data_IF_724956989285
#
_entry.id   IF_724956989285
#
_cell.length_a   1.000
_cell.length_b   1.000
_cell.length_c   1.000
_cell.angle_alpha   90.00
_cell.angle_beta   90.00
_cell.angle_gamma   90.00
#
_symmetry.space_group_name_H-M   'P 1'
#
loop_
_entity.id
_entity.type
_entity.pdbx_description
1 polymer ?
#
# COMPACT_ATOMS: atom_id res chain seq x y z
N UNK A 1 0.98 33.62 -7.54
CA UNK A 1 1.35 32.83 -7.53
C UNK A 1 2.42 32.79 -8.40
N UNK A 2 3.49 32.13 -8.80
CA UNK A 2 4.81 31.61 -9.68
C UNK A 2 4.82 30.30 -9.95
N UNK A 3 3.60 30.54 -11.49
CA UNK A 3 4.14 29.10 -11.89
C UNK A 3 5.77 28.71 -12.26
N UNK A 4 5.72 27.58 -11.78
CA UNK A 4 6.92 26.85 -12.06
C UNK A 4 7.11 25.24 -13.48
N UNK A 5 7.41 25.87 -13.76
CA UNK A 5 7.78 25.27 -15.37
C UNK A 5 8.49 23.91 -15.39
N UNK A 6 7.91 22.61 -15.19
CA UNK A 6 8.43 21.37 -15.49
C UNK A 6 8.30 21.13 -16.62
N UNK A 7 9.09 20.57 -17.89
CA UNK A 7 8.73 19.69 -19.17
C UNK A 7 7.54 20.65 -20.04
N UNK A 8 8.06 22.09 -19.99
CA UNK A 8 7.17 22.82 -20.60
C UNK A 8 5.52 23.08 -20.19
N UNK A 9 5.16 22.37 -19.16
CA UNK A 9 3.84 22.34 -18.36
C UNK A 9 4.15 23.18 -17.21
N UNK A 10 3.12 24.06 -16.57
CA UNK A 10 2.86 24.42 -15.64
C UNK A 10 2.52 23.77 -14.32
N UNK A 11 3.47 24.09 -13.37
CA UNK A 11 3.14 23.61 -12.02
C UNK A 11 2.48 24.81 -10.63
N UNK A 12 1.16 24.58 -11.02
CA UNK A 12 0.25 25.87 -9.36
C UNK A 12 0.89 25.74 -8.34
N UNK A 13 1.52 26.68 -7.69
CA UNK A 13 2.18 26.90 -6.87
C UNK A 13 1.82 27.63 -5.75
N UNK A 14 1.28 27.53 -4.55
CA UNK A 14 1.19 28.74 -3.58
C UNK A 14 2.30 29.66 -3.39
N UNK A 15 1.95 30.33 -3.31
CA UNK A 15 3.17 31.28 -2.85
C UNK A 15 3.41 31.45 -1.36
N UNK A 16 2.39 31.52 -0.84
CA UNK A 16 2.43 31.59 1.22
C UNK A 16 3.13 30.32 1.53
N UNK A 17 2.28 28.97 0.83
CA UNK A 17 2.50 27.54 1.86
C UNK A 17 3.91 26.72 1.17
N UNK A 18 4.01 27.52 -0.28
CA UNK A 18 4.52 27.02 -1.25
C UNK A 18 4.42 25.84 -1.42
N UNK A 19 3.20 25.15 -1.44
CA UNK A 19 2.12 24.03 -1.60
C UNK A 19 1.73 24.07 -2.99
N UNK A 20 2.18 22.75 -3.81
CA UNK A 20 1.94 22.61 -5.77
C UNK A 20 0.72 21.74 -5.61
N UNK A 21 -0.48 22.01 -6.65
CA UNK A 21 -0.71 21.20 -7.14
C UNK A 21 -0.33 19.72 -7.72
N UNK A 22 -1.21 18.65 -7.15
CA UNK A 22 -0.14 17.37 -7.04
C UNK A 22 -0.89 16.34 -8.34
N UNK A 23 -1.82 17.09 -9.13
CA UNK A 23 -2.40 16.64 -10.28
C UNK A 23 -1.42 17.33 -11.61
N UNK A 24 -0.66 18.76 -11.43
CA UNK A 24 -0.11 19.21 -12.54
C UNK A 24 1.18 18.90 -12.53
N UNK A 25 2.11 18.22 -11.57
CA UNK A 25 3.19 17.32 -11.07
C UNK A 25 2.67 16.05 -11.93
N UNK A 26 1.62 15.47 -11.99
CA UNK A 26 1.62 14.31 -12.20
C UNK A 26 1.04 14.68 -14.55
N UNK A 27 0.93 15.59 -14.51
CA UNK A 27 0.86 16.15 -16.05
C UNK A 27 2.05 16.29 -16.57
N UNK A 28 2.40 16.94 -15.78
CA UNK A 28 4.48 17.49 -16.23
C UNK A 28 4.99 16.34 -16.27
N UNK A 29 5.54 15.33 -15.42
CA UNK A 29 6.59 14.47 -15.47
C UNK A 29 6.10 13.26 -16.35
N UNK A 30 4.53 12.68 -16.90
CA UNK A 30 4.13 12.36 -17.37
C UNK A 30 3.22 12.66 -18.66
N UNK A 31 3.49 13.46 -19.02
CA UNK A 31 2.76 13.63 -20.57
C UNK A 31 1.18 13.72 -20.44
N UNK A 32 0.75 13.10 -19.46
CA UNK A 32 -0.54 13.04 -19.57
C UNK A 32 -2.07 13.75 -19.50
N UNK A 33 -2.89 13.46 -19.72
CA UNK A 33 -4.33 13.91 -19.65
C UNK A 33 -5.19 14.19 -18.74
N UNK A 34 -5.68 14.91 -18.40
CA UNK A 34 -6.55 15.26 -16.92
C UNK A 34 -6.99 14.26 -16.39
N UNK A 35 -7.86 12.79 -17.40
CA UNK A 35 -8.25 12.08 -16.97
C UNK A 35 -7.49 10.84 -16.99
N UNK A 36 -6.32 10.54 -17.32
CA UNK A 36 -5.77 9.77 -16.93
C UNK A 36 -4.36 10.01 -16.32
N UNK A 37 -3.84 11.38 -15.83
CA UNK A 37 -2.97 12.03 -14.29
C UNK A 37 -4.08 11.58 -13.25
N UNK A 38 -5.50 11.90 -13.38
CA UNK A 38 -6.32 12.00 -12.38
C UNK A 38 -6.17 10.35 -11.49
N UNK A 39 -6.43 9.32 -12.83
CA UNK A 39 -6.44 7.80 -12.43
C UNK A 39 -4.95 7.44 -11.69
N UNK A 40 -4.14 8.06 -12.39
CA UNK A 40 -2.81 7.54 -11.71
C UNK A 40 -2.76 7.87 -10.18
N UNK A 41 -2.92 9.21 -10.39
CA UNK A 41 -3.17 9.78 -8.94
C UNK A 41 -3.11 9.45 -7.85
N UNK A 42 -4.72 8.99 -7.93
CA UNK A 42 -6.07 8.45 -7.56
C UNK A 42 -4.92 6.72 -7.15
N UNK A 43 -4.98 5.93 -7.99
CA UNK A 43 -3.97 4.57 -7.70
C UNK A 43 -2.80 4.78 -6.77
N UNK A 44 -1.78 5.84 -7.06
CA UNK A 44 -0.48 6.32 -6.57
C UNK A 44 -1.15 6.80 -5.07
N UNK A 45 -1.90 7.30 -4.62
CA UNK A 45 -2.37 7.72 -2.97
C UNK A 45 -3.23 6.60 -2.56
N UNK A 46 -3.89 5.30 -3.41
CA UNK A 46 -4.32 4.38 -2.80
C UNK A 46 -3.25 3.50 -2.42
N UNK A 47 -1.72 3.24 -3.15
CA UNK A 47 -0.66 2.62 -2.96
C UNK A 47 0.16 2.73 -1.81
N UNK A 48 0.09 4.34 -1.54
CA UNK A 48 1.16 5.09 -0.67
C UNK A 48 0.12 5.69 0.27
N UNK A 49 -0.32 5.34 1.66
CA UNK A 49 -1.46 6.06 2.33
C UNK A 49 -0.71 7.42 3.02
N UNK A 50 0.54 7.26 3.17
CA UNK A 50 1.13 8.28 3.44
C UNK A 50 1.23 9.36 2.37
N UNK A 51 1.15 9.55 1.62
CA UNK A 51 1.18 10.58 0.93
C UNK A 51 -0.01 10.86 0.66
N UNK A 52 -1.19 10.15 0.64
CA UNK A 52 -2.47 11.01 0.62
C UNK A 52 -2.66 11.77 2.10
N UNK A 53 -1.98 11.52 3.58
CA UNK A 53 -2.36 11.67 4.93
C UNK A 53 -1.26 12.99 4.87
N UNK A 54 -0.51 13.21 4.09
CA UNK A 54 0.40 14.46 3.85
C UNK A 54 -0.16 15.75 2.94
N UNK A 55 -1.09 15.16 2.06
CA UNK A 55 -1.67 15.95 0.93
C UNK A 55 -3.18 16.66 1.52
N UNK A 56 -3.15 17.76 1.48
CA UNK A 56 -4.24 18.39 1.65
C UNK A 56 -5.31 18.61 0.47
N UNK A 57 -6.72 18.91 0.31
CA UNK A 57 -7.57 19.55 -0.86
C UNK A 57 -7.52 20.46 -0.63
N UNK A 58 -7.08 21.17 -1.19
CA UNK A 58 -7.27 23.00 -1.44
C UNK A 58 -7.53 23.14 -2.35
N UNK A 59 -8.47 24.92 -2.46
CA UNK A 59 -8.59 25.18 -3.62
C UNK A 59 -7.47 26.31 -4.41
N UNK A 60 -7.04 25.60 -5.24
CA UNK A 60 -6.21 26.61 -6.34
C UNK A 60 -6.67 27.68 -7.27
N UNK A 61 -6.68 28.67 -6.89
CA UNK A 61 -6.91 30.31 -7.81
C UNK A 61 -8.25 29.99 -7.58
N UNK A 62 -8.83 29.97 -6.97
CA UNK A 62 -10.38 31.01 -6.50
C UNK A 62 -11.51 30.45 -7.63
N UNK A 63 -11.29 29.35 -8.82
CA UNK A 63 -12.53 28.78 -9.78
C UNK A 63 -12.27 27.60 -9.52
N UNK A 64 -13.28 27.26 -8.14
CA UNK A 64 -14.27 26.39 -7.44
C UNK A 64 -14.03 25.00 -7.86
N UNK A 65 -12.66 24.76 -8.21
CA UNK A 65 -11.79 23.49 -8.09
C UNK A 65 -11.48 23.02 -7.13
N UNK A 66 -11.76 22.13 -5.88
CA UNK A 66 -10.93 21.47 -4.75
C UNK A 66 -9.90 20.30 -5.23
N UNK A 67 -8.70 21.11 -5.47
CA UNK A 67 -7.60 20.34 -5.99
C UNK A 67 -6.65 19.73 -5.03
N UNK A 68 -6.23 18.21 -4.51
CA UNK A 68 -5.01 17.96 -3.93
C UNK A 68 -3.37 18.84 -4.01
N UNK A 69 -3.02 19.24 -3.06
CA UNK A 69 -2.04 19.90 -3.28
C UNK A 69 -0.90 20.00 -1.58
N UNK A 70 0.20 19.65 -2.16
CA UNK A 70 1.03 19.36 -1.13
C UNK A 70 2.12 19.89 -1.36
N UNK A 71 2.94 19.91 0.10
CA UNK A 71 4.03 20.49 0.62
C UNK A 71 5.18 19.97 -0.45
N UNK A 72 6.68 20.75 -0.83
CA UNK A 72 7.60 20.18 -1.81
C UNK A 72 8.13 18.77 -1.53
N UNK A 73 8.00 18.44 -0.26
CA UNK A 73 8.78 17.07 -0.01
C UNK A 73 7.78 15.71 -0.61
N UNK A 74 6.24 16.17 -0.44
CA UNK A 74 5.35 15.59 -0.78
C UNK A 74 5.18 15.41 -2.53
N UNK A 75 5.71 16.43 -3.09
CA UNK A 75 5.49 16.46 -4.49
C UNK A 75 6.88 15.87 -5.01
N UNK A 76 8.29 16.08 -4.48
CA UNK A 76 9.45 15.52 -4.67
C UNK A 76 9.25 13.98 -4.75
N UNK A 77 8.35 13.00 -3.65
CA UNK A 77 7.92 11.61 -3.66
C UNK A 77 6.69 11.31 -4.58
N UNK A 78 6.14 12.44 -5.05
CA UNK A 78 5.28 12.07 -6.20
C UNK A 78 6.04 11.81 -7.55
N UNK A 79 7.28 12.99 -7.77
CA UNK A 79 7.86 12.76 -8.91
C UNK A 79 8.48 11.34 -9.06
N UNK A 80 8.92 11.01 -7.35
CA UNK A 80 9.58 9.26 -7.49
C UNK A 80 8.27 8.52 -8.22
N UNK A 81 7.44 8.34 -7.62
CA UNK A 81 6.08 7.48 -7.80
C UNK A 81 5.86 7.21 -9.60
N UNK A 82 6.12 8.70 -9.98
CA UNK A 82 5.70 8.92 -11.36
C UNK A 82 6.66 8.12 -12.43
N UNK A 83 7.99 8.67 -12.38
CA UNK A 83 9.28 8.40 -13.16
C UNK A 83 10.58 7.92 -12.03
N UNK A 84 10.45 7.28 -11.29
CA UNK A 84 11.47 7.48 -10.10
C UNK A 84 12.32 8.52 -9.91
N UNK A 85 13.92 7.82 -9.66
CA UNK A 85 14.82 9.49 -9.25
C UNK A 85 14.47 10.44 -9.93
N UNK A 86 14.53 10.13 -11.30
CA UNK A 86 14.93 11.61 -12.32
C UNK A 86 13.59 12.31 -12.16
N UNK A 87 12.13 11.73 -11.40
CA UNK A 87 11.28 12.62 -11.69
C UNK A 87 11.05 13.43 -10.48
N UNK A 88 12.16 12.56 -9.16
CA UNK A 88 11.84 13.46 -7.91
C UNK A 88 13.45 14.65 -8.38
N UNK A 89 14.26 14.10 -8.64
CA UNK A 89 15.09 15.18 -9.03
C UNK A 89 14.71 16.45 -10.13
N UNK A 90 13.83 16.19 -10.69
CA UNK A 90 13.24 16.72 -11.98
C UNK A 90 12.36 17.97 -11.18
N UNK A 91 11.42 17.48 -9.86
CA UNK A 91 10.74 18.25 -9.61
C UNK A 91 11.43 18.97 -8.37
N UNK A 92 12.51 18.07 -7.71
CA UNK A 92 13.26 19.10 -6.60
C UNK A 92 13.58 20.54 -6.85
N UNK A 93 14.86 19.98 -8.73
CA UNK A 93 15.25 21.32 -8.85
C UNK A 93 14.07 22.52 -9.86
N UNK A 94 12.82 21.93 -9.51
CA UNK A 94 11.78 22.83 -9.96
C UNK A 94 11.29 23.76 -9.39
N UNK A 95 10.88 23.03 -7.71
CA UNK A 95 10.83 24.00 -6.89
C UNK A 95 12.30 24.40 -5.97
N UNK A 96 13.44 24.52 -6.24
CA UNK A 96 14.58 25.15 -5.56
C UNK A 96 15.23 24.32 -4.34
N UNK A 97 14.55 22.96 -4.37
CA UNK A 97 14.57 22.26 -3.17
C UNK A 97 16.37 21.39 -3.84
N UNK A 98 17.00 21.09 -2.32
CA UNK A 98 18.09 20.12 -2.40
C UNK A 98 18.07 19.07 -2.78
N UNK A 99 19.41 18.73 -3.16
CA UNK A 99 19.49 17.36 -3.63
C UNK A 99 19.57 16.43 -2.70
N UNK A 100 19.61 16.94 -0.99
CA UNK A 100 19.56 16.04 -0.25
C UNK A 100 18.47 15.03 -0.17
N UNK A 101 17.32 15.95 -0.41
CA UNK A 101 15.58 15.95 -0.41
C UNK A 101 15.17 14.33 -1.39
N UNK A 102 16.24 14.43 -2.56
CA UNK A 102 16.27 13.17 -2.94
C UNK A 102 17.00 11.63 -2.45
N UNK A 103 18.22 12.16 -2.43
CA UNK A 103 18.33 11.31 -1.61
C UNK A 103 17.92 10.59 -0.10
N UNK A 104 17.58 12.03 0.88
CA UNK A 104 16.63 11.09 2.09
C UNK A 104 15.00 10.17 1.32
N UNK A 105 14.77 10.92 0.44
CA UNK A 105 13.72 10.39 -0.37
C UNK A 105 13.89 8.87 -0.42
N UNK A 106 14.82 8.88 -1.20
CA UNK A 106 15.42 7.33 -1.89
C UNK A 106 16.15 6.75 -0.36
N UNK A 107 16.46 7.22 0.38
CA UNK A 107 17.16 6.29 1.18
C UNK A 107 15.92 5.66 2.07
N UNK A 108 14.76 6.57 2.24
CA UNK A 108 13.63 6.16 3.16
C UNK A 108 13.19 4.96 2.48
N UNK A 109 12.81 4.81 1.14
CA UNK A 109 12.28 3.73 0.12
C UNK A 109 13.14 2.29 0.24
N UNK A 110 14.27 2.48 0.13
CA UNK A 110 15.50 1.37 0.54
C UNK A 110 15.26 0.63 1.78
N UNK A 111 14.65 1.38 2.97
CA UNK A 111 14.83 1.24 3.96
C UNK A 111 13.45 0.67 4.38
N UNK A 112 12.10 1.00 3.99
CA UNK A 112 11.24 0.62 3.66
C UNK A 112 10.58 -0.56 2.96
N UNK A 113 11.84 -1.00 2.00
CA UNK A 113 11.80 -2.10 1.39
C UNK A 113 12.64 -3.28 2.16
N UNK A 114 13.52 -3.01 2.42
CA UNK A 114 14.39 -3.86 3.37
C UNK A 114 13.60 -4.06 4.77
N UNK A 115 13.00 -3.12 5.63
CA UNK A 115 11.82 -3.50 6.23
C UNK A 115 11.25 -4.57 6.27
N UNK A 116 10.44 -4.50 4.77
CA UNK A 116 9.13 -4.87 4.79
C UNK A 116 9.83 -6.59 3.62
N UNK A 117 11.12 -6.96 2.96
CA UNK A 117 11.59 -8.28 3.27
C UNK A 117 11.85 -8.69 4.74
N UNK A 118 12.16 -8.08 5.44
CA UNK A 118 12.68 -8.84 7.16
C UNK A 118 11.18 -9.50 7.69
N UNK A 119 9.80 -8.56 7.14
CA UNK A 119 8.49 -8.70 7.29
C UNK A 119 8.33 -10.29 6.04
N UNK A 120 8.83 -11.17 5.91
CA UNK A 120 8.75 -12.01 4.45
C UNK A 120 7.62 -13.33 5.19
N UNK A 121 7.55 -14.46 4.87
CA UNK A 121 6.61 -15.26 4.66
C UNK A 121 5.78 -15.89 5.80
N UNK A 122 6.63 -15.34 6.98
CA UNK A 122 5.98 -15.21 8.22
C UNK A 122 4.18 -14.77 8.99
N UNK A 123 4.97 -14.04 8.47
CA UNK A 123 3.61 -13.02 8.66
C UNK A 123 2.11 -13.51 8.17
N UNK A 124 2.51 -14.16 6.32
CA UNK A 124 1.22 -15.14 5.93
C UNK A 124 1.20 -16.23 6.41
N UNK A 125 2.01 -16.44 6.76
CA UNK A 125 2.03 -18.55 7.51
C UNK A 125 1.51 -18.41 8.47
N UNK A 126 1.65 -17.24 9.57
CA UNK A 126 0.92 -17.25 10.89
C UNK A 126 -0.13 -16.50 10.71
N UNK A 127 -0.91 -15.73 9.76
CA UNK A 127 -2.34 -15.64 9.84
C UNK A 127 -3.04 -16.55 8.71
N UNK A 128 -2.34 -17.59 8.03
CA UNK A 128 -3.12 -19.06 7.61
C UNK A 128 -3.33 -19.95 8.81
N UNK A 129 -2.28 -19.83 9.30
CA UNK A 129 -2.20 -20.66 10.56
C UNK A 129 -3.34 -20.29 11.40
N UNK A 130 -3.17 -19.16 12.21
CA UNK A 130 -4.28 -18.40 12.88
C UNK A 130 -5.64 -19.07 12.47
N UNK A 131 -5.84 -18.72 10.79
CA UNK A 131 -7.41 -19.28 10.34
C UNK A 131 -7.70 -20.58 10.12
N UNK A 132 -6.83 -21.33 9.82
CA UNK A 132 -6.39 -22.40 10.15
C UNK A 132 -7.46 -23.48 11.71
N UNK A 133 -6.54 -22.53 12.49
CA UNK A 133 -6.71 -23.02 14.15
C UNK A 133 -8.11 -22.59 14.33
N UNK A 134 -8.46 -21.47 13.75
CA UNK A 134 -9.99 -20.96 14.66
C UNK A 134 -11.11 -21.16 13.45
N UNK A 135 -10.95 -22.04 11.92
CA UNK A 135 -11.89 -22.95 11.83
C UNK A 135 -11.76 -24.51 12.18
N UNK A 136 -10.38 -25.17 12.84
CA UNK A 136 -10.25 -26.53 13.27
C UNK A 136 -11.45 -25.71 14.76
N UNK A 137 -11.09 -24.64 15.45
CA UNK A 137 -11.98 -24.71 16.78
C UNK A 137 -13.44 -24.74 16.54
N UNK A 138 -13.67 -24.06 15.54
CA UNK A 138 -15.40 -23.81 14.74
C UNK A 138 -15.70 -25.13 14.83
N UNK A 139 -15.33 -26.12 13.82
CA UNK A 139 -15.78 -27.50 13.74
C UNK A 139 -15.97 -28.16 14.92
N UNK A 140 -14.85 -27.76 15.93
CA UNK A 140 -14.58 -29.17 17.63
C UNK A 140 -15.97 -28.63 17.98
N UNK A 141 -16.24 -27.15 18.02
CA UNK A 141 -17.18 -26.43 18.97
C UNK A 141 -18.28 -26.78 17.98
N UNK A 142 -18.20 -26.93 17.34
CA UNK A 142 -19.72 -27.33 16.31
C UNK A 142 -20.19 -29.06 16.38
N UNK A 143 -18.94 -29.79 16.67
CA UNK A 143 -19.24 -30.93 16.99
C UNK A 143 -19.56 -31.34 18.11
N UNK A 144 -19.29 -30.58 19.59
CA UNK A 144 -19.41 -30.81 20.58
C UNK A 144 -20.88 -30.75 21.23
N UNK A 145 -21.43 -29.48 20.21
CA UNK A 145 -22.95 -29.29 20.58
C UNK A 145 -23.92 -30.66 19.30
N UNK A 146 -23.07 -30.94 18.78
CA UNK A 146 -24.11 -32.08 17.92
C UNK A 146 -23.95 -33.41 18.55
N UNK A 147 -23.06 -33.91 19.46
CA UNK A 147 -23.17 -35.10 20.23
C UNK A 147 -24.44 -35.47 21.53
N UNK A 148 -24.87 -34.19 21.59
CA UNK A 148 -25.77 -33.88 22.60
C UNK A 148 -27.22 -34.66 21.92
N UNK A 149 -27.33 -35.03 20.51
CA UNK A 149 -28.39 -35.21 20.00
C UNK A 149 -28.19 -36.49 18.58
N UNK A 150 -27.32 -37.92 19.26
CA UNK A 150 -28.01 -38.92 17.79
C UNK A 150 -27.00 -39.78 18.33
N UNK A 151 -27.70 -40.69 19.49
CA UNK A 151 -26.92 -41.87 19.60
C UNK A 151 -27.92 -42.72 18.45
N UNK A 152 -27.14 -43.16 17.47
CA UNK A 152 -27.73 -43.94 16.40
C UNK A 152 -27.26 -43.24 14.73
N UNK A 153 -26.25 -44.10 14.91
CA UNK A 153 -26.06 -43.80 13.19
C UNK A 153 -24.79 -43.19 12.42
N UNK A 154 -23.52 -43.33 13.12
CA UNK A 154 -22.32 -43.23 12.36
C UNK A 154 -21.53 -44.77 11.90
N UNK A 155 -21.83 -45.67 12.23
CA UNK A 155 -20.67 -47.22 11.60
C UNK A 155 -21.05 -47.20 10.18
N UNK A 156 -21.46 -46.02 8.98
CA UNK A 156 -21.37 -46.37 7.90
C UNK A 156 -20.35 -45.21 7.07
N UNK A 157 -19.88 -44.58 7.81
CA UNK A 157 -18.92 -43.45 7.45
C UNK A 157 -17.20 -43.81 7.45
N UNK A 158 -16.74 -44.30 8.63
CA UNK A 158 -15.61 -45.06 8.93
C UNK A 158 -15.21 -46.57 9.27
N UNK A 159 -14.12 -46.72 7.56
CA UNK A 159 -13.86 -48.37 8.22
C UNK A 159 -13.28 -47.75 9.10
N UNK A 160 -13.31 -48.34 10.07
CA UNK A 160 -12.35 -48.81 11.90
C UNK A 160 -10.71 -48.54 10.87
N UNK A 161 -10.19 -47.65 11.52
CA UNK A 161 -8.63 -47.69 11.62
C UNK A 161 -7.78 -48.89 12.44
N UNK A 162 -7.55 -49.70 11.48
CA UNK A 162 -6.59 -50.52 12.52
C UNK A 162 -6.07 -49.92 13.49
N UNK A 163 -5.80 -50.22 14.77
CA UNK A 163 -5.08 -49.12 15.86
C UNK A 163 -3.52 -49.91 16.06
N UNK A 164 -3.15 -51.29 15.03
CA UNK A 164 -1.92 -51.19 14.80
C UNK A 164 -1.34 -50.80 14.08
N UNK A 165 -2.17 -49.75 12.66
CA UNK A 165 -1.75 -48.79 12.11
C UNK A 165 -1.09 -47.51 12.87
N UNK A 166 -1.78 -47.05 13.58
CA UNK A 166 -1.41 -45.48 14.86
C UNK A 166 -0.09 -46.38 15.65
N UNK A 167 0.03 -47.29 16.16
CA UNK A 167 1.17 -47.88 16.62
C UNK A 167 2.70 -47.86 15.85
N UNK A 168 2.47 -48.11 14.76
CA UNK A 168 3.69 -47.93 13.97
C UNK A 168 4.29 -46.58 13.50
N UNK A 169 3.11 -45.70 13.39
CA UNK A 169 3.74 -44.78 13.23
C UNK A 169 4.28 -43.65 14.33
N UNK A 170 3.99 -44.27 16.06
CA UNK A 170 4.47 -43.37 16.78
C UNK A 170 5.91 -43.79 17.29
N UNK A 171 5.72 -44.90 16.66
CA UNK A 171 7.57 -45.36 17.29
C UNK A 171 8.28 -45.25 16.34
N UNK A 172 8.57 -44.04 15.39
CA UNK A 172 9.55 -43.66 14.13
C UNK A 172 9.58 -42.16 14.42
N UNK A 173 9.65 -42.33 16.23
CA UNK A 173 10.87 -40.39 16.52
C UNK A 173 11.56 -40.90 17.72
#
# INVERSE_FOLDING_TARGET
MQPVSVNGKAIRIDAESRAGALMDVVKALTGAGSTAASNRLTKMLKKEPQLSNRSKKAIINNKGGTVWTARAPVLVEIGWCCTGREGAETIARALGEDASLVDEIEHRRHEGLESQRSRGPRRYIMEAKARVACAIKKLMDSSAHSVQHRQGGLEKYFPRVDDAAVGALVAEK
#
